data_IF_526720876143
#
_entry.id   IF_526720876143
#
_cell.length_a   1.000
_cell.length_b   1.000
_cell.length_c   1.000
_cell.angle_alpha   90.00
_cell.angle_beta   90.00
_cell.angle_gamma   90.00
#
_symmetry.space_group_name_H-M   'P 1'
#
loop_
_entity.id
_entity.type
_entity.pdbx_description
1 polymer ?
#
# COMPACT_ATOMS: atom_id res chain seq x y z
N UNK A 1 -39.31 -41.51 -40.00
CA UNK A 1 -40.10 -39.69 -39.49
C UNK A 1 -38.60 -39.59 -38.41
N UNK A 2 -38.68 -38.31 -38.08
CA UNK A 2 -38.28 -38.04 -37.43
C UNK A 2 -38.85 -36.99 -36.13
N UNK A 3 -38.82 -36.96 -34.87
CA UNK A 3 -39.16 -36.38 -33.78
C UNK A 3 -38.42 -35.64 -33.47
N UNK A 4 -38.77 -33.90 -33.32
CA UNK A 4 -37.86 -33.69 -32.36
C UNK A 4 -39.06 -33.19 -30.89
N UNK A 5 -37.91 -33.49 -29.78
CA UNK A 5 -38.67 -32.99 -28.66
C UNK A 5 -37.73 -31.80 -27.60
N UNK A 6 -38.66 -30.88 -27.16
CA UNK A 6 -38.42 -29.56 -26.85
C UNK A 6 -38.81 -29.97 -25.16
N UNK A 7 -37.98 -28.86 -24.27
CA UNK A 7 -38.60 -28.66 -22.99
C UNK A 7 -38.97 -30.11 -22.13
N UNK A 8 -37.93 -30.75 -22.38
CA UNK A 8 -37.85 -32.30 -21.66
C UNK A 8 -37.40 -31.57 -20.16
N UNK A 9 -38.56 -32.35 -18.84
CA UNK A 9 -37.77 -32.07 -18.18
C UNK A 9 -37.50 -33.36 -17.36
N UNK A 10 -36.56 -33.25 -16.21
CA UNK A 10 -36.13 -34.35 -15.77
C UNK A 10 -36.77 -35.67 -15.16
N UNK A 11 -35.79 -36.82 -15.96
CA UNK A 11 -36.98 -38.09 -16.09
C UNK A 11 -36.40 -38.72 -17.44
N UNK A 12 -37.20 -40.32 -17.24
CA UNK A 12 -37.24 -41.44 -17.83
C UNK A 12 -37.77 -41.01 -18.89
N UNK A 13 -37.63 -41.23 -20.01
CA UNK A 13 -39.01 -40.99 -21.44
C UNK A 13 -38.49 -42.37 -22.64
N UNK A 14 -39.38 -43.07 -22.24
CA UNK A 14 -39.72 -44.28 -23.13
C UNK A 14 -40.60 -44.19 -24.44
N UNK A 15 -40.01 -44.43 -25.41
CA UNK A 15 -40.63 -44.08 -26.97
C UNK A 15 -40.36 -45.51 -27.63
N UNK A 16 -41.92 -45.96 -27.69
CA UNK A 16 -41.94 -47.12 -27.98
C UNK A 16 -42.32 -47.39 -29.89
N UNK A 17 -42.10 -47.63 -31.12
CA UNK A 17 -42.08 -47.53 -32.22
C UNK A 17 -42.64 -48.80 -32.47
N UNK A 18 -43.95 -48.81 -33.21
CA UNK A 18 -43.89 -50.52 -33.82
C UNK A 18 -44.71 -50.11 -35.43
N UNK A 19 -44.28 -50.90 -36.03
CA UNK A 19 -44.79 -51.23 -37.32
C UNK A 19 -45.37 -52.52 -37.61
N UNK A 20 -46.86 -52.54 -37.74
CA UNK A 20 -47.74 -53.21 -38.66
C UNK A 20 -47.44 -53.91 -39.78
N UNK A 21 -47.41 -54.65 -40.58
CA UNK A 21 -47.56 -55.36 -41.75
C UNK A 21 -49.30 -55.11 -42.62
N UNK A 22 -49.08 -55.73 -44.17
CA UNK A 22 -50.39 -55.89 -44.04
C UNK A 22 -51.26 -56.82 -44.32
N UNK A 23 -50.51 -57.98 -42.87
CA UNK A 23 -51.17 -59.35 -42.75
C UNK A 23 -51.78 -59.10 -41.13
N UNK A 24 -51.06 -58.08 -40.73
CA UNK A 24 -51.52 -58.06 -39.33
C UNK A 24 -50.17 -57.82 -38.39
N UNK A 25 -49.27 -58.75 -38.82
CA UNK A 25 -48.17 -58.47 -37.99
C UNK A 25 -47.38 -57.73 -37.39
N UNK A 26 -46.71 -57.56 -36.22
CA UNK A 26 -46.32 -55.79 -35.91
C UNK A 26 -44.86 -56.57 -35.07
N UNK A 27 -44.39 -55.33 -35.20
CA UNK A 27 -42.62 -55.26 -34.77
C UNK A 27 -42.43 -54.33 -34.14
N UNK A 28 -41.79 -54.04 -33.23
CA UNK A 28 -41.53 -52.59 -32.03
C UNK A 28 -40.15 -52.72 -31.81
N UNK A 29 -39.93 -51.51 -31.47
CA UNK A 29 -38.37 -51.03 -31.40
C UNK A 29 -38.87 -50.19 -29.41
N UNK A 30 -38.11 -49.77 -29.15
CA UNK A 30 -37.87 -49.08 -27.94
C UNK A 30 -36.47 -48.09 -27.97
N UNK A 31 -36.72 -46.72 -27.66
CA UNK A 31 -35.22 -45.76 -27.18
C UNK A 31 -35.51 -45.07 -26.08
N UNK A 32 -35.03 -45.00 -25.32
CA UNK A 32 -35.17 -44.66 -23.84
C UNK A 32 -34.20 -43.50 -23.69
N UNK A 33 -34.86 -42.19 -23.51
CA UNK A 33 -33.86 -40.87 -23.16
C UNK A 33 -34.00 -40.97 -21.83
N UNK A 34 -32.73 -40.67 -21.30
CA UNK A 34 -32.34 -40.09 -19.33
C UNK A 34 -32.56 -38.44 -19.43
N UNK A 35 -33.22 -37.92 -18.97
CA UNK A 35 -33.13 -36.74 -19.15
C UNK A 35 -32.37 -36.55 -17.13
N UNK A 36 -31.00 -35.99 -17.39
CA UNK A 36 -30.45 -35.98 -16.09
C UNK A 36 -30.53 -34.63 -14.98
N UNK A 37 -30.48 -34.76 -13.73
CA UNK A 37 -30.36 -33.15 -13.33
C UNK A 37 -29.05 -32.58 -13.61
N UNK A 38 -29.20 -31.33 -13.76
CA UNK A 38 -27.63 -30.30 -13.87
C UNK A 38 -26.32 -30.47 -12.54
N UNK A 39 -25.65 -30.62 -13.15
CA UNK A 39 -24.42 -30.95 -11.73
C UNK A 39 -25.07 -30.00 -10.58
N UNK A 40 -24.19 -30.37 -9.73
CA UNK A 40 -24.40 -29.43 -8.73
C UNK A 40 -23.48 -28.50 -8.49
N UNK A 41 -23.99 -27.35 -8.40
CA UNK A 41 -23.20 -25.58 -8.48
C UNK A 41 -21.87 -26.42 -7.41
N UNK A 42 -20.25 -25.39 -8.37
CA UNK A 42 -18.91 -25.70 -7.32
C UNK A 42 -18.57 -23.82 -6.88
N UNK A 43 -19.15 -23.75 -5.34
CA UNK A 43 -18.61 -22.59 -5.50
C UNK A 43 -17.14 -21.88 -5.55
N UNK A 44 -16.84 -20.65 -6.17
CA UNK A 44 -16.48 -19.70 -6.27
C UNK A 44 -15.36 -19.66 -5.37
N UNK A 45 -14.02 -19.60 -5.93
CA UNK A 45 -12.65 -19.32 -5.18
C UNK A 45 -12.14 -17.79 -5.10
N UNK A 46 -12.06 -17.35 -3.92
CA UNK A 46 -11.50 -16.13 -3.71
C UNK A 46 -10.24 -15.99 -2.97
N UNK A 47 -9.52 -15.39 -4.19
CA UNK A 47 -7.78 -15.58 -3.04
C UNK A 47 -7.62 -13.38 -2.93
N UNK A 48 -7.13 -13.22 -1.58
CA UNK A 48 -6.97 -12.03 -1.09
C UNK A 48 -5.54 -11.68 -1.28
N UNK A 49 -4.38 -12.64 -1.73
CA UNK A 49 -2.99 -12.34 -1.61
C UNK A 49 -2.61 -12.48 -0.33
N UNK A 50 -1.04 -12.52 -0.38
CA UNK A 50 -0.25 -12.58 0.68
C UNK A 50 -0.08 -11.61 1.74
N UNK A 51 -0.35 -11.70 2.85
CA UNK A 51 -0.11 -11.01 4.01
C UNK A 51 1.23 -10.11 3.98
N UNK A 52 1.21 -8.74 4.21
CA UNK A 52 2.85 -8.14 3.91
C UNK A 52 2.38 -6.62 4.86
N UNK A 53 3.80 -5.93 5.29
CA UNK A 53 3.98 -4.72 5.98
C UNK A 53 4.38 -3.46 4.97
N UNK A 54 3.79 -2.35 5.58
CA UNK A 54 4.00 -1.03 5.06
C UNK A 54 4.96 -0.25 6.35
N UNK A 55 5.14 0.53 6.49
CA UNK A 55 6.13 1.50 7.10
C UNK A 55 5.34 3.23 7.34
N UNK A 56 5.19 3.57 8.25
CA UNK A 56 4.72 5.39 7.93
C UNK A 56 6.24 5.86 7.29
N UNK A 57 5.98 7.08 6.93
CA UNK A 57 4.82 7.82 6.37
C UNK A 57 3.66 7.19 5.21
N UNK A 58 4.38 6.27 4.81
CA UNK A 58 3.38 5.51 3.61
C UNK A 58 2.05 4.84 4.61
N UNK A 59 1.66 5.65 3.95
CA UNK A 59 -0.42 4.66 4.54
C UNK A 59 -1.24 4.27 3.98
N UNK A 60 -0.77 4.43 2.88
CA UNK A 60 -1.68 3.45 1.37
C UNK A 60 -1.01 2.33 0.99
N UNK A 61 -2.01 1.39 0.64
CA UNK A 61 -1.59 0.37 -0.21
C UNK A 61 -2.60 -0.24 -1.20
N UNK A 62 -2.64 -0.89 -2.57
CA UNK A 62 -2.96 -1.34 -3.31
C UNK A 62 -3.38 -3.01 -2.85
N UNK A 63 -4.84 -3.55 -2.71
CA UNK A 63 -4.73 -4.85 -2.64
C UNK A 63 -5.36 -5.29 -4.35
N UNK A 64 -5.03 -6.27 -3.91
CA UNK A 64 -5.62 -7.35 -5.89
C UNK A 64 -6.14 -8.31 -5.16
N UNK A 65 -7.00 -9.03 -5.01
CA UNK A 65 -7.88 -9.77 -5.21
C UNK A 65 -7.91 -10.59 -6.46
N UNK A 66 -8.19 -12.22 -6.19
CA UNK A 66 -8.28 -13.05 -7.65
C UNK A 66 -9.43 -13.80 -7.32
N UNK A 67 -10.55 -13.56 -8.27
CA UNK A 67 -11.79 -14.75 -8.29
C UNK A 67 -11.77 -15.42 -9.56
N UNK A 68 -12.14 -16.74 -9.49
CA UNK A 68 -12.36 -17.58 -9.89
C UNK A 68 -13.57 -18.64 -9.74
N UNK A 69 -14.14 -19.27 -10.44
CA UNK A 69 -15.42 -19.79 -10.86
C UNK A 69 -15.19 -21.52 -12.09
N UNK A 70 -15.38 -22.74 -11.75
CA UNK A 70 -14.90 -23.43 -12.52
C UNK A 70 -15.90 -23.95 -13.66
N UNK A 71 -17.57 -23.12 -13.13
CA UNK A 71 -19.05 -24.01 -13.67
C UNK A 71 -19.74 -23.30 -13.97
N UNK A 72 -19.62 -21.56 -13.26
CA UNK A 72 -20.19 -20.41 -13.28
C UNK A 72 -19.44 -19.06 -13.84
N UNK A 73 -20.05 -18.15 -13.66
CA UNK A 73 -19.27 -17.26 -13.48
C UNK A 73 -19.47 -16.18 -12.32
N UNK A 74 -18.64 -15.22 -11.84
CA UNK A 74 -18.03 -14.48 -10.50
C UNK A 74 -19.45 -13.02 -11.44
N UNK A 75 -20.53 -12.97 -10.28
CA UNK A 75 -21.65 -11.84 -10.53
C UNK A 75 -21.05 -10.88 -9.69
N UNK A 76 -20.35 -10.68 -8.26
CA UNK A 76 -20.29 -9.94 -7.64
C UNK A 76 -18.16 -10.36 -6.77
N UNK A 77 -17.68 -8.99 -6.61
CA UNK A 77 -17.02 -9.37 -5.42
C UNK A 77 -16.49 -8.30 -4.62
N UNK A 78 -16.48 -8.11 -3.46
CA UNK A 78 -16.41 -6.97 -1.87
C UNK A 78 -15.14 -7.33 -1.10
N UNK A 79 -14.50 -5.83 -0.91
CA UNK A 79 -13.33 -5.75 -0.41
C UNK A 79 -14.18 -5.24 0.93
N UNK A 80 -13.81 -5.69 2.54
CA UNK A 80 -14.22 -5.18 3.54
C UNK A 80 -13.12 -5.19 4.44
N UNK A 81 -12.95 -4.33 5.49
CA UNK A 81 -12.13 -3.95 6.09
C UNK A 81 -13.00 -5.06 7.38
N UNK A 82 -12.10 -6.33 7.92
CA UNK A 82 -12.87 -7.03 9.02
C UNK A 82 -12.51 -6.83 10.31
N UNK A 83 -11.25 -6.57 10.61
CA UNK A 83 -10.35 -5.65 11.44
C UNK A 83 -9.56 -4.38 11.89
N UNK A 84 -9.27 -4.18 12.12
CA UNK A 84 -8.37 -2.73 12.26
C UNK A 84 -8.25 -1.90 13.43
N UNK A 85 -7.02 -0.62 13.93
CA UNK A 85 -6.99 0.29 14.47
C UNK A 85 -7.95 1.36 14.49
N UNK A 86 -7.70 1.79 12.89
CA UNK A 86 -9.07 2.76 12.94
C UNK A 86 -9.99 2.19 11.52
N UNK A 87 -10.84 2.48 11.54
CA UNK A 87 -11.88 2.01 10.06
C UNK A 87 -10.85 3.24 8.83
N UNK A 88 -10.22 1.90 7.96
CA UNK A 88 -9.48 2.59 6.99
C UNK A 88 -10.70 2.91 5.16
N UNK A 89 -10.13 3.54 4.25
CA UNK A 89 -10.39 4.19 3.70
C UNK A 89 -10.32 3.68 2.11
N UNK A 90 -11.26 2.37 1.85
CA UNK A 90 -11.34 1.63 0.86
C UNK A 90 -11.98 2.40 -0.75
N UNK A 91 -11.32 2.43 -1.56
CA UNK A 91 -11.74 3.76 -2.82
C UNK A 91 -12.84 2.61 -3.48
N UNK A 92 -12.39 1.49 -3.91
CA UNK A 92 -13.41 0.80 -4.91
C UNK A 92 -13.28 -0.92 -4.28
N UNK A 93 -14.57 -0.86 -3.30
CA UNK A 93 -14.93 -2.12 -2.69
C UNK A 93 -15.50 -3.26 -3.47
N UNK A 94 -15.86 -2.78 -4.62
CA UNK A 94 -16.51 -4.14 -5.51
C UNK A 94 -15.37 -4.04 -6.76
N UNK A 95 -14.48 -3.98 -6.21
CA UNK A 95 -12.96 -4.09 -7.53
C UNK A 95 -12.41 -5.14 -7.18
N UNK A 96 -11.65 -6.21 -8.27
CA UNK A 96 -10.94 -7.16 -7.91
C UNK A 96 -9.40 -6.58 -7.13
N UNK A 97 -9.18 -5.42 -8.07
CA UNK A 97 -7.80 -4.02 -7.40
C UNK A 97 -8.84 -2.86 -6.54
N UNK A 98 -8.01 -2.80 -5.90
CA UNK A 98 -8.87 -1.70 -4.61
C UNK A 98 -7.53 -0.85 -4.08
N UNK A 99 -7.42 0.64 -4.03
CA UNK A 99 -6.61 1.74 -2.81
C UNK A 99 -7.08 1.38 -1.73
N UNK A 100 -6.28 1.28 -0.51
CA UNK A 100 -6.79 1.00 0.99
C UNK A 100 -5.84 2.10 1.42
N UNK A 101 -6.39 3.65 2.08
CA UNK A 101 -5.77 4.76 2.30
C UNK A 101 -6.23 5.00 3.58
N UNK A 102 -5.36 5.99 4.02
CA UNK A 102 -5.51 6.78 5.48
C UNK A 102 -5.41 5.49 6.49
N UNK A 103 -4.33 4.54 6.39
CA UNK A 103 -4.32 3.85 7.66
C UNK A 103 -2.85 4.47 8.67
N UNK A 104 -3.34 3.98 9.57
CA UNK A 104 -2.47 4.46 10.99
C UNK A 104 -1.78 2.90 11.70
N UNK A 105 -1.25 3.28 12.00
CA UNK A 105 -0.49 2.21 12.94
C UNK A 105 -0.65 1.46 13.48
N UNK A 106 -0.82 0.16 13.19
CA UNK A 106 -1.21 -1.74 13.64
C UNK A 106 -1.54 -2.24 12.49
N UNK A 107 -2.65 -3.09 12.95
CA UNK A 107 -2.57 -4.55 12.11
C UNK A 107 -3.77 -4.44 11.31
N UNK A 108 -3.90 -4.38 10.22
CA UNK A 108 -5.64 -5.04 9.73
C UNK A 108 -5.78 -6.12 9.24
N UNK A 109 -6.91 -6.42 8.78
CA UNK A 109 -7.33 -7.69 8.24
C UNK A 109 -8.51 -7.06 7.24
N UNK A 110 -8.38 -7.60 6.04
CA UNK A 110 -9.15 -7.22 4.66
C UNK A 110 -9.75 -8.44 4.56
N UNK A 111 -10.91 -8.56 4.13
CA UNK A 111 -11.76 -9.35 3.58
C UNK A 111 -12.19 -9.10 2.43
N UNK A 112 -11.87 -10.69 1.16
CA UNK A 112 -12.03 -10.09 -0.47
C UNK A 112 -13.44 -11.61 -0.26
N UNK A 113 -14.20 -10.72 -0.91
CA UNK A 113 -15.63 -12.29 -0.68
C UNK A 113 -15.68 -11.94 -2.18
N UNK A 114 -16.46 -13.06 -2.57
CA UNK A 114 -16.57 -13.41 -4.45
C UNK A 114 -17.67 -14.40 -4.50
N UNK A 115 -19.01 -13.61 -5.29
CA UNK A 115 -20.03 -14.78 -5.18
C UNK A 115 -20.22 -14.83 -7.16
N UNK A 116 -20.95 -16.45 -7.09
CA UNK A 116 -21.13 -16.73 -8.72
C UNK A 116 -22.69 -16.54 -9.01
N UNK A 117 -23.08 -16.75 -9.85
CA UNK A 117 -24.11 -16.80 -10.33
C UNK A 117 -25.34 -17.60 -9.95
N UNK A 118 -25.02 -18.52 -9.03
CA UNK A 118 -25.93 -19.59 -8.39
C UNK A 118 -26.18 -18.97 -7.09
N UNK A 119 -25.62 -18.24 -6.75
CA UNK A 119 -25.39 -17.66 -5.55
C UNK A 119 -24.15 -17.58 -4.32
N UNK A 120 -23.53 -18.81 -4.60
CA UNK A 120 -22.41 -19.25 -3.62
C UNK A 120 -21.53 -18.28 -3.50
N UNK A 121 -20.53 -18.89 -2.18
CA UNK A 121 -19.94 -17.35 -2.23
C UNK A 121 -18.61 -18.06 -1.19
N UNK A 122 -17.31 -16.86 -1.73
CA UNK A 122 -16.14 -17.52 -1.01
C UNK A 122 -15.36 -16.17 -0.53
N UNK A 123 -15.12 -16.18 1.15
CA UNK A 123 -14.03 -15.33 1.39
C UNK A 123 -12.69 -15.47 1.88
N UNK A 124 -11.58 -15.04 1.57
CA UNK A 124 -10.35 -15.06 2.20
C UNK A 124 -10.00 -13.97 2.56
N UNK A 125 -8.55 -13.92 3.73
CA UNK A 125 -8.51 -12.71 4.29
C UNK A 125 -6.86 -12.62 3.60
N UNK A 126 -6.83 -10.81 3.79
CA UNK A 126 -4.95 -10.53 4.15
C UNK A 126 -4.80 -9.55 5.18
N UNK A 127 -3.78 -9.40 5.72
CA UNK A 127 -3.26 -9.04 7.02
C UNK A 127 -2.27 -7.81 5.83
N UNK A 128 -2.72 -6.53 6.53
CA UNK A 128 -1.21 -5.38 6.22
C UNK A 128 -0.94 -4.83 7.61
N UNK A 129 0.12 -5.00 7.90
CA UNK A 129 1.03 -4.14 9.06
C UNK A 129 1.65 -3.08 8.52
N UNK A 130 1.06 -1.96 9.44
CA UNK A 130 1.39 -0.87 9.34
C UNK A 130 2.23 -0.53 10.41
N UNK A 131 4.07 -0.17 10.05
CA UNK A 131 4.89 -0.19 11.02
C UNK A 131 4.76 1.29 11.17
N UNK A 132 5.51 1.64 12.65
CA UNK A 132 5.45 3.13 12.66
C UNK A 132 6.63 3.55 12.33
N UNK A 133 7.19 5.01 12.36
CA UNK A 133 8.12 5.75 11.03
C UNK A 133 9.10 5.56 11.70
N UNK A 134 10.33 5.34 11.16
CA UNK A 134 11.31 4.83 12.10
C UNK A 134 11.82 6.05 13.06
N UNK A 135 12.25 6.52 13.84
CA UNK A 135 12.63 7.42 14.94
C UNK A 135 13.76 8.50 13.92
N UNK A 136 13.61 9.96 14.00
CA UNK A 136 14.29 10.53 13.29
C UNK A 136 16.17 10.87 14.23
N UNK A 137 16.72 10.34 13.10
CA UNK A 137 18.62 10.89 13.41
C UNK A 137 18.68 11.98 13.82
N UNK A 138 19.43 12.39 14.65
CA UNK A 138 19.99 13.71 14.70
C UNK A 138 21.32 14.16 13.97
N UNK A 139 21.03 15.17 13.31
CA UNK A 139 21.90 15.84 12.67
C UNK A 139 23.58 15.98 13.24
N UNK A 140 24.44 16.02 12.24
CA UNK A 140 25.48 15.98 12.31
C UNK A 140 26.17 17.47 11.93
N UNK A 141 27.51 18.15 12.39
CA UNK A 141 28.06 19.32 12.32
C UNK A 141 29.12 19.63 12.81
N UNK A 142 30.10 19.90 11.76
CA UNK A 142 31.65 20.17 11.89
C UNK A 142 31.49 21.95 11.23
N UNK A 143 32.03 23.05 12.52
CA UNK A 143 32.35 24.30 12.00
C UNK A 143 33.17 24.65 11.91
N UNK A 144 34.81 23.47 11.36
CA UNK A 144 35.84 23.57 10.70
C UNK A 144 37.15 23.35 11.83
N UNK A 145 37.78 23.70 11.69
CA UNK A 145 39.23 23.91 12.40
C UNK A 145 39.13 25.33 13.34
N UNK A 146 39.85 25.30 14.41
CA UNK A 146 40.28 26.87 14.72
C UNK A 146 41.48 27.27 13.50
N UNK A 147 41.10 28.88 14.08
CA UNK A 147 41.94 29.72 12.79
C UNK A 147 42.53 30.95 13.42
N UNK A 148 43.56 30.85 12.79
CA UNK A 148 44.41 32.88 13.30
C UNK A 148 44.19 33.66 11.90
N UNK A 149 43.89 34.79 12.61
CA UNK A 149 43.62 35.59 11.33
C UNK A 149 44.79 37.30 12.12
N UNK A 150 45.84 38.19 11.30
CA UNK A 150 46.60 39.08 11.36
C UNK A 150 45.75 40.73 10.72
N UNK A 151 45.70 41.42 12.10
CA UNK A 151 45.66 42.29 12.05
C UNK A 151 46.22 42.87 10.35
N UNK A 152 46.51 43.98 10.04
CA UNK A 152 44.60 44.42 9.07
C UNK A 152 43.49 43.99 9.08
N UNK A 153 43.47 42.67 8.24
CA UNK A 153 42.45 41.51 8.25
C UNK A 153 41.77 41.65 9.79
N UNK A 154 40.69 41.71 9.78
CA UNK A 154 39.45 41.65 10.76
C UNK A 154 37.89 41.08 10.11
N UNK A 155 38.12 40.38 9.49
CA UNK A 155 36.85 39.13 8.58
C UNK A 155 37.63 38.33 8.79
N UNK A 156 36.72 37.43 8.75
CA UNK A 156 36.97 35.73 8.02
C UNK A 156 35.76 35.43 7.60
N UNK A 157 36.15 34.46 6.63
CA UNK A 157 34.72 33.34 6.60
C UNK A 157 34.64 31.67 7.28
N UNK A 158 33.77 31.85 7.77
CA UNK A 158 33.18 30.55 8.90
C UNK A 158 32.66 29.61 7.54
N UNK A 159 32.83 28.62 8.09
CA UNK A 159 31.85 27.44 6.87
C UNK A 159 31.82 26.60 7.44
N UNK A 160 30.34 25.70 7.81
CA UNK A 160 30.23 24.49 8.41
C UNK A 160 29.92 23.39 6.95
N UNK A 161 30.12 22.11 7.76
CA UNK A 161 29.85 20.99 7.09
C UNK A 161 28.65 20.21 8.10
N UNK A 162 27.41 20.03 7.74
CA UNK A 162 26.60 19.78 8.16
C UNK A 162 26.17 18.54 7.17
N UNK A 163 25.61 17.14 7.97
CA UNK A 163 25.11 16.47 7.21
C UNK A 163 23.97 15.58 8.24
N UNK A 164 22.37 14.66 7.34
CA UNK A 164 21.26 14.50 8.03
C UNK A 164 20.96 12.93 7.10
N UNK A 165 21.25 12.04 7.77
CA UNK A 165 21.10 10.28 7.25
C UNK A 165 20.12 10.30 7.22
N UNK A 166 18.95 10.30 7.41
CA UNK A 166 17.39 9.59 7.40
C UNK A 166 16.76 11.27 6.86
N UNK A 167 17.05 12.34 6.62
CA UNK A 167 16.86 13.63 5.98
C UNK A 167 17.64 14.78 5.88
N UNK A 168 17.60 15.64 5.65
CA UNK A 168 17.68 17.31 5.11
C UNK A 168 18.28 17.98 5.93
N UNK A 169 19.13 19.07 5.98
CA UNK A 169 18.99 20.21 7.15
C UNK A 169 18.12 21.47 6.59
N UNK A 170 17.35 21.67 7.65
CA UNK A 170 16.50 22.84 7.41
C UNK A 170 16.69 24.44 7.63
N UNK A 171 18.23 24.26 8.90
CA UNK A 171 18.35 25.81 9.69
C UNK A 171 19.51 25.31 9.82
N UNK A 172 20.26 26.59 9.88
CA UNK A 172 21.60 27.08 10.79
C UNK A 172 21.84 28.12 11.30
N UNK A 173 22.29 28.17 12.52
CA UNK A 173 22.48 29.16 13.07
C UNK A 173 23.88 29.54 13.91
N UNK A 174 24.54 30.42 13.52
CA UNK A 174 25.90 31.25 14.13
C UNK A 174 25.07 31.69 15.61
N UNK A 175 26.56 31.61 16.27
CA UNK A 175 26.28 32.34 18.05
C UNK A 175 27.89 32.65 18.37
N UNK A 176 27.71 33.68 18.61
CA UNK A 176 28.88 34.34 19.43
C UNK A 176 29.09 33.80 20.55
N UNK A 177 29.67 33.05 21.19
CA UNK A 177 30.28 32.34 22.54
C UNK A 177 30.87 33.44 23.27
N UNK A 178 31.70 33.81 22.84
CA UNK A 178 32.98 34.99 23.59
C UNK A 178 33.90 35.63 22.74
N UNK A 179 33.92 36.34 23.01
CA UNK A 179 35.25 37.48 22.05
C UNK A 179 35.21 38.60 22.89
N UNK A 180 35.94 39.70 22.81
CA UNK A 180 36.00 41.11 23.32
C UNK A 180 35.21 41.64 22.59
N UNK A 181 34.60 41.60 21.77
CA UNK A 181 33.53 42.50 20.84
C UNK A 181 32.18 41.68 20.62
N UNK A 182 31.12 42.41 20.43
CA UNK A 182 30.22 41.19 18.70
C UNK A 182 30.73 41.91 17.20
N UNK A 183 31.24 41.04 17.03
CA UNK A 183 31.62 41.14 15.42
C UNK A 183 30.12 41.01 14.94
N UNK A 184 30.37 41.31 13.60
CA UNK A 184 29.02 41.08 12.31
C UNK A 184 29.11 39.76 11.35
N UNK A 185 27.91 39.23 11.57
CA UNK A 185 27.63 37.85 10.54
C UNK A 185 27.01 39.19 9.56
N UNK A 186 27.76 38.49 8.13
CA UNK A 186 26.85 38.55 6.86
C UNK A 186 25.45 37.68 6.81
N UNK A 187 25.70 36.55 7.23
CA UNK A 187 24.17 35.96 7.75
C UNK A 187 24.85 34.55 8.95
N UNK A 188 23.51 35.03 9.64
CA UNK A 188 24.09 33.92 11.35
C UNK A 188 23.37 32.40 10.44
N UNK A 189 22.58 32.62 9.63
CA UNK A 189 21.50 31.14 9.56
C UNK A 189 21.62 30.64 7.62
N UNK A 190 23.62 30.40 7.54
CA UNK A 190 24.03 30.31 6.53
C UNK A 190 25.14 29.05 6.96
N UNK A 191 25.17 27.89 6.09
CA UNK A 191 26.39 26.83 6.43
C UNK A 191 27.83 27.87 5.83
N UNK A 192 27.41 28.87 5.30
CA UNK A 192 28.99 29.45 5.09
C UNK A 192 28.47 31.13 5.44
N UNK A 193 29.30 31.92 6.32
CA UNK A 193 29.10 33.31 6.65
C UNK A 193 30.29 33.83 6.70
N UNK A 194 30.14 35.19 6.28
CA UNK A 194 31.30 36.03 6.76
C UNK A 194 31.26 36.41 8.55
N UNK A 195 32.29 36.81 9.13
CA UNK A 195 32.35 37.54 10.17
C UNK A 195 32.73 38.58 10.12
N UNK A 196 32.94 40.25 10.12
CA UNK A 196 33.43 41.40 10.03
C UNK A 196 33.66 41.81 11.68
N UNK A 197 34.24 42.89 11.30
CA UNK A 197 34.82 44.10 13.19
C UNK A 197 35.64 43.54 13.60
N UNK A 198 36.39 42.15 13.51
CA UNK A 198 36.97 41.49 14.73
C UNK A 198 38.38 42.38 15.49
N UNK A 199 38.42 42.85 16.53
CA UNK A 199 39.63 43.22 17.02
C UNK A 199 40.64 41.96 17.79
N UNK A 200 41.48 42.41 18.13
CA UNK A 200 42.36 41.65 18.83
C UNK A 200 42.01 41.13 20.49
N UNK A 201 42.32 39.28 20.08
CA UNK A 201 41.98 38.75 21.07
C UNK A 201 41.12 37.08 20.55
N UNK A 202 40.58 36.31 21.08
CA UNK A 202 40.31 35.50 21.41
C UNK A 202 38.48 35.38 21.14
N UNK A 203 38.25 34.74 19.95
CA UNK A 203 37.17 34.06 19.79
C UNK A 203 36.33 32.87 19.53
N UNK A 204 35.08 32.83 20.25
CA UNK A 204 34.85 31.31 20.27
C UNK A 204 33.10 31.37 19.62
N UNK A 205 33.00 30.72 18.88
CA UNK A 205 31.44 30.50 17.74
C UNK A 205 30.97 29.10 18.05
N UNK A 206 29.70 29.10 18.00
CA UNK A 206 28.91 27.77 17.68
C UNK A 206 28.18 28.01 16.62
N UNK A 207 28.05 26.94 15.94
CA UNK A 207 27.14 26.86 15.16
C UNK A 207 26.01 25.80 15.49
N UNK A 208 24.88 25.88 15.63
CA UNK A 208 23.47 25.05 15.62
C UNK A 208 22.87 24.96 14.18
N UNK A 209 22.77 23.18 13.70
CA UNK A 209 22.27 22.83 12.51
C UNK A 209 20.64 22.18 13.12
N UNK A 210 19.81 22.41 12.28
CA UNK A 210 18.15 21.78 12.74
C UNK A 210 18.13 20.85 11.31
N UNK A 211 17.37 19.95 11.60
CA UNK A 211 16.93 18.86 10.02
C UNK A 211 15.56 19.24 10.23
N UNK A 212 15.02 18.75 9.31
CA UNK A 212 13.79 18.90 8.83
C UNK A 212 12.58 18.62 9.39
N UNK A 213 13.06 17.68 10.70
CA UNK A 213 12.63 16.83 11.18
C UNK A 213 11.99 17.83 12.99
N UNK A 214 13.45 18.74 13.05
CA UNK A 214 13.43 19.93 14.33
C UNK A 214 14.37 19.39 15.19
N UNK A 215 15.16 17.68 15.17
CA UNK A 215 16.44 17.64 16.10
C UNK A 215 17.28 18.90 15.22
N UNK A 216 18.33 18.91 16.12
CA UNK A 216 19.25 19.67 16.79
C UNK A 216 20.92 19.27 17.14
N UNK A 217 21.72 19.63 16.32
CA UNK A 217 22.55 19.62 16.95
C UNK A 217 24.13 20.86 17.01
N UNK A 218 25.32 20.93 17.46
CA UNK A 218 25.98 22.03 17.64
C UNK A 218 27.69 21.67 18.58
#
# INVERSE_FOLDING_TARGET
>A
QEITLNDLIQGAYVFTFTVIDNDGDTDSDQVTINVLPPPPNEPPIANAGSSFSITLPENSVNLQGIATDSDGTIVSTIWQQANGPSVANIASPNQESTNINDLVEGVYTFSFTVTDDDGDSHTDNVQVTVLPEPPNEVPTVDAGNDRNITLPTNSISLTAVASDNDGSISDYLWLINSGPNSPVFSNVNAASTNVNNLVEGVYQFTITVTDNDGATAS
#
